data_IF_521223272675
#
_entry.id   IF_521223272675
#
_cell.length_a   1.000
_cell.length_b   1.000
_cell.length_c   1.000
_cell.angle_alpha   90.00
_cell.angle_beta   90.00
_cell.angle_gamma   90.00
#
_symmetry.space_group_name_H-M   'P 1'
#
loop_
_entity.id
_entity.type
_entity.pdbx_description
1 polymer ?
#
# COMPACT_ATOMS: atom_id res chain seq x y z
N UNK A 1 6.83 -6.74 -9.64
CA UNK A 1 7.39 -6.54 -11.30
C UNK A 1 8.31 -5.62 -11.32
N UNK A 2 9.68 -6.37 -11.20
CA UNK A 2 11.36 -5.26 -11.34
C UNK A 2 10.92 -4.86 -12.89
N UNK A 3 10.90 -3.42 -12.22
CA UNK A 3 11.46 -2.22 -13.63
C UNK A 3 12.66 -2.64 -13.61
N UNK A 4 13.60 -2.95 -14.63
CA UNK A 4 15.30 -3.42 -14.97
C UNK A 4 15.39 -2.12 -16.09
N UNK A 5 16.67 -1.29 -15.62
CA UNK A 5 17.48 -1.13 -16.86
C UNK A 5 18.33 -1.85 -17.75
N UNK A 6 18.16 -1.97 -19.42
CA UNK A 6 18.47 -2.73 -19.88
C UNK A 6 19.53 -2.25 -20.00
N UNK A 7 20.56 -0.87 -19.95
CA UNK A 7 21.68 -0.69 -20.19
C UNK A 7 21.59 0.16 -18.97
N UNK A 8 22.73 0.30 -18.47
CA UNK A 8 23.63 1.72 -18.17
C UNK A 8 24.78 2.30 -18.56
N UNK A 9 25.13 1.98 -19.66
CA UNK A 9 26.18 2.23 -20.50
C UNK A 9 26.18 3.35 -21.23
N UNK A 10 24.69 3.71 -21.70
CA UNK A 10 24.08 4.22 -22.95
C UNK A 10 23.30 5.40 -22.21
N UNK A 11 23.47 6.97 -22.51
CA UNK A 11 22.26 7.50 -21.85
C UNK A 11 20.85 6.79 -22.44
N UNK A 12 20.79 7.10 -23.53
CA UNK A 12 19.80 6.98 -23.95
C UNK A 12 18.49 5.99 -23.39
N UNK A 13 19.53 5.08 -23.04
CA UNK A 13 18.45 3.96 -22.23
C UNK A 13 18.30 4.12 -20.69
N UNK A 14 19.21 4.53 -19.76
CA UNK A 14 18.90 4.73 -18.22
C UNK A 14 18.60 5.74 -17.97
N UNK A 15 18.65 7.30 -18.82
CA UNK A 15 17.95 8.74 -19.00
C UNK A 15 16.27 8.07 -18.75
N UNK A 16 16.02 7.92 -19.75
CA UNK A 16 14.47 7.95 -19.98
C UNK A 16 13.71 6.78 -18.80
N UNK A 17 14.54 5.74 -18.78
CA UNK A 17 14.21 4.77 -17.50
C UNK A 17 14.21 5.43 -16.15
N UNK A 18 14.74 6.50 -15.58
CA UNK A 18 15.14 7.15 -14.26
C UNK A 18 14.29 8.42 -14.58
N UNK A 19 13.43 8.64 -15.64
CA UNK A 19 12.48 10.25 -15.86
C UNK A 19 11.20 8.98 -15.74
N UNK A 20 11.03 7.91 -15.71
CA UNK A 20 9.57 6.87 -16.38
C UNK A 20 9.66 6.53 -14.69
N UNK A 21 10.46 6.08 -13.80
CA UNK A 21 10.35 5.53 -12.45
C UNK A 21 9.75 6.83 -11.98
N UNK A 22 10.59 8.14 -11.89
CA UNK A 22 10.44 9.51 -11.07
C UNK A 22 8.42 10.11 -11.56
N UNK A 23 8.10 9.54 -12.77
CA UNK A 23 7.23 9.73 -13.01
C UNK A 23 6.35 8.93 -12.53
N UNK A 24 6.15 7.68 -12.27
CA UNK A 24 5.40 6.88 -11.73
C UNK A 24 5.20 7.16 -10.33
N UNK A 25 6.95 6.98 -9.37
CA UNK A 25 6.74 7.29 -8.13
C UNK A 25 5.91 8.97 -7.96
N UNK A 26 5.72 9.94 -8.56
CA UNK A 26 5.20 10.98 -8.25
C UNK A 26 3.76 10.79 -8.08
N UNK A 27 3.05 10.16 -9.51
CA UNK A 27 1.92 9.68 -9.47
C UNK A 27 1.08 8.90 -8.59
N UNK A 28 2.04 7.49 -7.81
CA UNK A 28 1.89 6.98 -6.68
C UNK A 28 1.54 8.06 -5.34
N UNK A 29 2.96 9.34 -5.49
CA UNK A 29 2.09 10.37 -4.14
C UNK A 29 1.12 11.35 -4.05
N UNK A 30 1.13 11.17 -5.15
CA UNK A 30 -0.45 11.92 -5.35
C UNK A 30 -1.84 11.48 -5.55
N UNK A 31 -1.93 10.08 -5.19
CA UNK A 31 -2.40 9.20 -5.41
C UNK A 31 -2.86 8.56 -3.65
N UNK A 32 -1.29 8.62 -3.15
CA UNK A 32 -1.62 8.90 -1.82
C UNK A 32 -2.01 9.96 -0.96
N UNK A 33 -1.75 10.99 -1.44
CA UNK A 33 -2.05 12.29 -0.47
C UNK A 33 -3.80 12.30 -0.39
N UNK A 34 -4.50 12.32 -2.14
CA UNK A 34 -5.82 11.58 -2.43
C UNK A 34 -6.43 10.41 -1.17
N UNK A 35 -5.58 9.46 -1.34
CA UNK A 35 -6.19 8.48 -0.18
C UNK A 35 -6.21 8.85 0.94
N UNK A 36 -5.17 9.58 1.64
CA UNK A 36 -5.08 10.24 3.38
C UNK A 36 -6.43 11.83 2.92
N UNK A 37 -6.94 11.67 1.80
CA UNK A 37 -8.18 12.84 2.36
C UNK A 37 -9.00 11.82 2.39
N UNK A 38 -9.60 11.16 0.93
CA UNK A 38 -11.03 10.56 0.73
C UNK A 38 -10.35 8.80 0.02
N UNK A 39 -10.47 7.80 1.00
CA UNK A 39 -10.04 6.60 0.49
C UNK A 39 -10.60 6.12 -0.69
N UNK A 40 -11.91 6.45 -0.84
CA UNK A 40 -11.95 6.25 -2.32
C UNK A 40 -11.81 6.33 -3.92
N UNK A 41 -11.80 7.87 -3.62
CA UNK A 41 -11.03 8.42 -4.66
C UNK A 41 -9.75 8.25 -5.13
N UNK A 42 -8.63 8.41 -3.74
CA UNK A 42 -7.55 7.79 -4.09
C UNK A 42 -7.24 6.32 -4.56
N UNK A 43 -8.13 5.77 -4.28
CA UNK A 43 -8.08 4.12 -5.51
C UNK A 43 -8.19 4.32 -6.26
N UNK A 44 -9.42 5.06 -6.48
CA UNK A 44 -10.32 5.39 -8.01
C UNK A 44 -9.16 5.71 -9.07
N UNK A 45 -7.67 6.99 -8.65
CA UNK A 45 -6.98 7.63 -8.99
C UNK A 45 -5.87 6.91 -9.41
N UNK A 46 -5.44 6.06 -8.43
CA UNK A 46 -4.52 4.60 -8.17
C UNK A 46 -4.83 4.51 -9.88
N UNK A 47 -5.94 3.69 -9.81
CA UNK A 47 -6.91 2.79 -11.01
C UNK A 47 -6.68 3.11 -12.31
N UNK A 48 -7.01 4.83 -12.39
CA UNK A 48 -6.66 5.73 -13.31
C UNK A 48 -5.48 5.45 -13.99
N UNK A 49 -4.75 5.25 -13.23
CA UNK A 49 -3.34 5.94 -13.60
C UNK A 49 -2.36 4.20 -13.55
N UNK A 50 -3.10 3.20 -13.88
CA UNK A 50 -2.94 2.03 -13.86
C UNK A 50 -1.60 1.34 -13.06
N UNK A 51 -1.60 2.23 -11.89
CA UNK A 51 -0.93 1.67 -10.21
C UNK A 51 -1.88 0.71 -9.54
N UNK A 52 -2.79 0.60 -10.13
CA UNK A 52 -4.11 -0.58 -9.13
C UNK A 52 -4.48 -1.11 -10.49
N UNK A 53 -5.03 -2.48 -10.17
CA UNK A 53 -5.73 -3.12 -11.41
C UNK A 53 -7.01 -2.44 -11.28
N UNK A 54 -7.86 -2.64 -12.40
CA UNK A 54 -9.11 -1.84 -13.31
C UNK A 54 -10.24 -2.21 -12.84
N UNK A 55 -10.14 -3.78 -12.20
CA UNK A 55 -11.03 -4.13 -11.04
C UNK A 55 -10.11 -3.99 -9.70
N UNK A 56 -10.93 -3.74 -8.33
CA UNK A 56 -9.84 -3.24 -7.00
C UNK A 56 -9.92 -4.52 -6.58
N UNK A 57 -8.32 -5.03 -6.94
CA UNK A 57 -7.82 -6.49 -5.95
C UNK A 57 -7.60 -6.10 -4.49
N UNK A 58 -7.92 -6.98 -3.87
CA UNK A 58 -7.51 -6.88 -2.46
C UNK A 58 -6.42 -7.09 -2.17
N UNK A 59 -5.60 -8.21 -3.10
CA UNK A 59 -4.00 -8.40 -2.35
C UNK A 59 -3.36 -7.11 -3.35
N UNK A 60 -4.10 -6.41 -4.39
CA UNK A 60 -3.14 -5.25 -5.00
C UNK A 60 -3.06 -3.79 -4.03
N UNK A 61 -4.34 -3.64 -3.50
CA UNK A 61 -4.02 -2.76 -2.26
C UNK A 61 -4.03 -3.30 -0.78
N UNK A 62 -3.76 -4.38 -0.92
CA UNK A 62 -2.80 -4.63 0.83
C UNK A 62 -1.09 -4.64 0.23
N UNK A 63 -0.61 -4.41 -0.78
CA UNK A 63 0.47 -4.22 -1.07
C UNK A 63 0.42 -2.96 -1.11
N UNK A 64 -0.21 -2.01 -1.75
CA UNK A 64 -0.12 -0.89 -1.54
C UNK A 64 -0.16 -0.24 -0.55
N UNK A 65 -0.56 -0.68 1.02
CA UNK A 65 -0.47 -0.38 2.29
C UNK A 65 0.86 -0.65 2.57
N UNK A 66 1.20 -1.95 2.10
CA UNK A 66 2.42 -2.37 2.88
C UNK A 66 3.79 -1.59 2.26
N UNK A 67 3.98 -1.92 0.76
CA UNK A 67 4.97 -1.44 0.07
C UNK A 67 5.53 0.11 -0.39
N UNK A 68 3.93 1.06 0.42
CA UNK A 68 3.62 2.45 -0.58
C UNK A 68 3.75 3.46 1.25
N UNK A 69 4.89 4.59 1.00
CA UNK A 69 5.39 5.43 1.73
C UNK A 69 4.46 6.34 2.09
N UNK A 70 3.87 6.89 2.95
CA UNK A 70 3.31 8.27 3.11
C UNK A 70 1.89 8.45 3.53
N UNK A 71 1.66 6.71 3.14
CA UNK A 71 0.30 6.94 3.67
C UNK A 71 -0.12 7.14 5.40
N UNK A 72 -1.01 7.57 5.40
CA UNK A 72 -1.52 8.12 7.13
C UNK A 72 -1.89 6.78 7.60
N UNK A 73 -1.52 6.43 8.78
CA UNK A 73 -2.12 5.03 9.58
C UNK A 73 -3.30 5.12 9.75
N UNK A 74 -4.01 6.34 10.63
CA UNK A 74 -5.16 6.70 11.01
C UNK A 74 -6.30 6.18 9.84
N UNK A 75 -6.06 6.61 8.71
CA UNK A 75 -6.58 6.85 7.43
C UNK A 75 -6.28 5.27 7.31
N UNK A 76 -5.67 4.18 6.67
CA UNK A 76 -5.45 3.28 6.73
C UNK A 76 -6.67 2.61 7.56
N UNK A 77 -5.92 2.53 9.14
CA UNK A 77 -6.82 1.66 10.09
C UNK A 77 -7.91 2.01 10.05
N UNK A 78 -8.76 2.90 9.86
CA UNK A 78 -9.90 2.78 9.89
C UNK A 78 -10.56 2.14 7.99
N UNK A 79 -10.31 2.49 6.74
CA UNK A 79 -10.31 1.78 6.10
C UNK A 79 -10.40 -0.03 5.91
N UNK A 80 -9.33 0.04 6.60
CA UNK A 80 -9.28 -1.87 7.45
C UNK A 80 -10.19 -2.24 8.23
N UNK A 81 -10.79 -1.21 9.26
CA UNK A 81 -11.35 -1.57 10.19
C UNK A 81 -12.74 -1.35 9.85
N UNK A 82 -12.85 -1.05 8.76
CA UNK A 82 -14.33 -0.91 8.15
C UNK A 82 -15.30 -2.19 8.27
N UNK A 83 -16.57 -2.25 8.11
CA UNK A 83 -17.24 -3.21 8.15
C UNK A 83 -17.53 -4.24 6.77
N UNK A 84 -17.30 -3.38 5.88
CA UNK A 84 -17.29 -4.04 4.44
C UNK A 84 -16.37 -4.87 4.07
N UNK A 85 -17.26 -5.54 3.30
CA UNK A 85 -16.40 -7.07 3.06
C UNK A 85 -14.97 -6.87 2.22
N UNK A 86 -15.17 -6.27 1.25
CA UNK A 86 -13.56 -6.18 0.41
C UNK A 86 -12.85 -5.32 1.47
N UNK A 87 -13.09 -4.51 2.39
CA UNK A 87 -12.09 -3.82 3.44
C UNK A 87 -11.51 -5.00 4.39
N UNK A 88 -12.42 -5.78 4.87
CA UNK A 88 -12.24 -7.37 5.16
C UNK A 88 -11.30 -8.70 4.85
N UNK A 89 -11.65 -8.46 3.23
CA UNK A 89 -10.43 -9.22 2.58
C UNK A 89 -9.14 -8.30 2.16
N UNK A 90 -9.12 -7.17 2.22
CA UNK A 90 -7.94 -5.73 2.46
C UNK A 90 -6.97 -6.31 3.42
N UNK A 91 -7.55 -6.59 4.51
CA UNK A 91 -7.08 -6.33 5.43
C UNK A 91 -6.24 -7.91 5.68
N UNK A 92 -7.28 -9.15 5.29
CA UNK A 92 -6.70 -10.06 5.36
C UNK A 92 -5.25 -10.82 4.69
N UNK A 93 -5.32 -10.00 3.55
CA UNK A 93 -4.34 -10.52 2.49
C UNK A 93 -3.12 -9.01 2.69
N UNK A 94 -3.65 -8.22 3.76
CA UNK A 94 -2.00 -7.02 3.92
C UNK A 94 -1.85 -7.86 5.31
N UNK A 95 -2.53 -8.66 5.72
CA UNK A 95 -1.84 -9.49 7.28
C UNK A 95 -0.83 -10.38 6.68
N UNK A 96 -1.63 -11.34 5.77
CA UNK A 96 -0.42 -12.14 4.85
C UNK A 96 0.64 -11.76 4.31
N UNK A 97 0.85 -10.22 4.05
CA UNK A 97 2.12 -10.10 3.33
C UNK A 97 3.17 -10.00 4.69
N UNK A 98 2.72 -10.06 5.89
CA UNK A 98 3.89 -9.80 7.12
C UNK A 98 4.09 -11.46 7.62
N UNK A 99 5.19 -11.96 7.21
CA UNK A 99 5.79 -13.38 7.55
C UNK A 99 6.03 -13.76 9.12
N UNK A 100 4.89 -14.45 9.31
CA UNK A 100 4.91 -14.44 10.80
C UNK A 100 6.14 -15.93 10.88
N UNK A 101 6.16 -16.50 10.22
CA UNK A 101 7.31 -17.71 10.20
C UNK A 101 8.57 -17.21 10.63
N UNK A 102 8.69 -17.33 12.22
CA UNK A 102 10.06 -17.59 13.09
C UNK A 102 9.93 -16.20 13.74
N UNK A 103 8.86 -15.40 14.18
CA UNK A 103 8.52 -14.20 14.91
C UNK A 103 8.50 -15.06 16.44
N UNK A 104 8.97 -15.39 17.39
CA UNK A 104 8.73 -15.47 18.46
C UNK A 104 7.30 -14.33 19.12
N UNK A 105 6.40 -15.28 20.18
CA UNK A 105 5.20 -14.62 20.39
C UNK A 105 5.49 -13.06 21.29
N UNK A 106 6.71 -12.98 21.64
CA UNK A 106 6.81 -11.36 22.21
C UNK A 106 7.20 -10.32 21.29
N UNK A 107 7.76 -10.89 19.55
CA UNK A 107 7.90 -10.17 18.36
C UNK A 107 6.74 -9.85 18.14
N UNK A 108 5.63 -10.57 17.84
CA UNK A 108 4.34 -10.78 17.25
C UNK A 108 3.62 -9.95 18.27
N UNK A 109 3.22 -9.69 19.24
CA UNK A 109 2.62 -9.13 20.52
C UNK A 109 3.22 -7.50 20.24
N UNK A 110 4.97 -7.46 20.45
CA UNK A 110 5.64 -5.74 19.98
C UNK A 110 5.13 -5.36 18.83
N UNK A 111 5.04 -6.26 17.65
CA UNK A 111 4.28 -5.64 16.43
C UNK A 111 3.18 -5.35 16.58
N UNK A 112 2.05 -6.42 16.75
CA UNK A 112 0.61 -5.90 17.15
C UNK A 112 0.85 -4.28 18.11
N UNK A 113 1.70 -4.46 18.94
CA UNK A 113 1.55 -3.15 20.08
C UNK A 113 2.07 -1.77 19.18
N UNK A 114 2.66 -2.07 18.10
CA UNK A 114 3.87 -0.74 17.18
C UNK A 114 2.64 -0.32 16.55
N UNK A 115 1.34 -1.41 15.89
CA UNK A 115 0.77 -1.35 15.04
C UNK A 115 -0.94 -0.98 15.74
N UNK A 116 -0.83 -0.99 16.94
CA UNK A 116 -2.16 -0.92 17.70
C UNK A 116 -2.03 0.65 17.58
N UNK A 117 -1.90 1.32 17.29
CA UNK A 117 -2.36 2.89 16.93
C UNK A 117 -3.36 2.53 15.61
N UNK A 118 -3.55 1.38 14.65
CA UNK A 118 -3.87 1.41 13.60
C UNK A 118 -5.68 0.27 13.90
N UNK A 119 -5.43 -0.57 15.34
CA UNK A 119 -6.25 -1.15 15.64
C UNK A 119 -6.93 -0.30 17.26
N UNK A 120 -6.57 1.03 17.19
CA UNK A 120 -7.76 1.51 18.41
C UNK A 120 -8.95 2.17 17.83
N UNK A 121 -8.93 1.99 16.37
CA UNK A 121 -10.42 1.87 15.79
C UNK A 121 -11.12 0.67 15.90
N UNK A 122 -11.04 -0.47 16.40
CA UNK A 122 -11.53 -1.58 16.36
C UNK A 122 -12.09 -2.01 17.28
N UNK A 123 -11.55 -0.97 18.85
CA UNK A 123 -11.98 -1.41 20.15
C UNK A 123 -13.42 -0.54 20.41
N UNK A 124 -13.94 0.07 19.62
CA UNK A 124 -15.79 0.00 19.66
C UNK A 124 -16.47 -0.16 19.34
N UNK A 125 -16.66 -1.40 19.34
CA UNK A 125 -17.64 -2.58 19.66
C UNK A 125 -17.35 -3.39 20.89
#
# INVERSE_FOLDING_TARGET
>A
MTLKCENYGEHHHWVPFIHRMKHIKRKLMIGVDHFNREPKKGLEFLQGFHLLPDTLDPKSVACFFRYTAGIDKDVAGDFLGSHDEFCIQVLHEFARTFNFQGMNWTLLCAFFWKHSDCLKSLRRL
#
